data_IF_552314827471
#
_entry.id   IF_552314827471
#
_cell.length_a   1.000
_cell.length_b   1.000
_cell.length_c   1.000
_cell.angle_alpha   90.00
_cell.angle_beta   90.00
_cell.angle_gamma   90.00
#
_symmetry.space_group_name_H-M   'P 1'
#
loop_
_entity.id
_entity.type
_entity.pdbx_description
1 polymer ?
#
# COMPACT_ATOMS: atom_id res chain seq x y z
N UNK A 1 -23.03 -7.42 -0.42
CA UNK A 1 -22.99 -6.07 -0.79
C UNK A 1 -24.44 -5.16 -1.36
N UNK A 2 -24.97 -4.24 -0.69
CA UNK A 2 -26.18 -3.42 -1.97
C UNK A 2 -25.65 -2.47 -2.62
N UNK A 3 -25.75 -2.61 -3.74
CA UNK A 3 -25.45 -1.38 -4.99
C UNK A 3 -24.83 -0.12 -4.14
N UNK A 4 -25.32 0.41 -3.54
CA UNK A 4 -25.30 1.83 -3.11
C UNK A 4 -23.89 1.72 -2.55
N UNK A 5 -23.53 0.87 -1.19
CA UNK A 5 -22.61 0.38 -0.72
C UNK A 5 -20.99 0.16 -1.35
N UNK A 6 -21.42 -0.15 -2.81
CA UNK A 6 -19.84 -0.29 -3.52
C UNK A 6 -20.31 0.81 -4.13
N UNK A 7 -20.96 1.53 -4.67
CA UNK A 7 -20.83 2.91 -5.27
C UNK A 7 -20.15 4.21 -4.27
N UNK A 8 -20.72 3.84 -3.03
CA UNK A 8 -19.69 4.69 -1.82
C UNK A 8 -18.37 4.24 -1.83
N UNK A 9 -17.69 3.00 -1.42
CA UNK A 9 -16.53 3.06 -1.39
C UNK A 9 -15.68 3.30 -3.20
N UNK A 10 -16.37 3.11 -4.26
CA UNK A 10 -15.83 3.67 -5.52
C UNK A 10 -15.65 5.21 -5.51
N UNK A 11 -16.59 5.97 -4.64
CA UNK A 11 -16.42 7.02 -4.47
C UNK A 11 -15.81 8.01 -3.74
N UNK A 12 -15.21 7.07 -3.30
CA UNK A 12 -13.34 7.05 -2.34
C UNK A 12 -12.26 7.40 -2.91
N UNK A 13 -12.14 6.48 -3.77
CA UNK A 13 -10.95 6.49 -4.45
C UNK A 13 -10.49 8.20 -5.49
N UNK A 14 -9.33 8.38 -4.77
CA UNK A 14 -8.72 9.91 -5.07
C UNK A 14 -8.23 9.55 -6.47
N UNK A 15 -7.55 10.83 -7.22
CA UNK A 15 -7.51 11.34 -8.42
C UNK A 15 -6.26 10.40 -8.70
N UNK A 16 -5.18 9.77 -7.69
CA UNK A 16 -3.73 9.51 -8.39
C UNK A 16 -3.99 7.57 -7.93
N UNK A 17 -5.85 7.48 -8.20
CA UNK A 17 -6.10 5.72 -8.08
C UNK A 17 -5.71 5.14 -6.71
N UNK A 18 -5.47 5.90 -5.54
CA UNK A 18 -5.46 5.61 -4.03
C UNK A 18 -6.71 5.31 -3.65
N UNK A 19 -6.61 4.27 -2.60
CA UNK A 19 -7.70 4.37 -1.19
C UNK A 19 -7.70 4.98 -0.22
N UNK A 20 -7.52 6.62 0.35
CA UNK A 20 -7.25 7.20 1.51
C UNK A 20 -7.40 6.52 2.72
N UNK A 21 -6.84 6.34 3.35
CA UNK A 21 -7.21 6.02 5.37
C UNK A 21 -6.91 7.44 5.80
N UNK A 22 -7.79 7.62 6.82
CA UNK A 22 -8.26 8.93 7.86
C UNK A 22 -7.27 8.62 9.05
N UNK A 23 -6.27 9.42 9.18
CA UNK A 23 -5.38 9.69 10.10
C UNK A 23 -5.85 10.93 11.05
N UNK A 24 -5.88 10.80 12.53
CA UNK A 24 -5.60 11.97 13.47
C UNK A 24 -4.30 12.97 13.59
N UNK A 25 -4.16 13.92 13.25
CA UNK A 25 -3.13 15.09 12.94
C UNK A 25 -3.40 16.17 13.97
N UNK A 26 -2.64 16.59 14.51
CA UNK A 26 -2.83 17.73 15.41
C UNK A 26 -4.04 19.16 14.54
N UNK A 27 -4.04 19.14 13.82
CA UNK A 27 -5.26 19.96 12.78
C UNK A 27 -6.18 19.16 12.44
N UNK A 28 -6.63 18.20 13.21
CA UNK A 28 -7.69 17.20 13.07
C UNK A 28 -7.16 16.18 11.55
N UNK A 29 -8.37 15.57 10.95
CA UNK A 29 -8.20 14.58 10.41
C UNK A 29 -7.83 14.72 8.82
N UNK A 30 -6.64 14.39 8.34
CA UNK A 30 -5.79 14.14 7.28
C UNK A 30 -5.86 13.05 6.35
N UNK A 31 -6.49 12.72 5.43
CA UNK A 31 -6.20 11.89 3.92
C UNK A 31 -4.56 11.11 3.96
N UNK A 32 -4.17 10.22 3.58
CA UNK A 32 -3.04 9.31 4.07
C UNK A 32 -3.26 8.19 2.93
N UNK A 33 -2.72 8.26 1.59
CA UNK A 33 -2.78 7.61 0.26
C UNK A 33 -1.01 6.93 0.62
N UNK A 34 -2.08 5.49 0.82
CA UNK A 34 -0.37 4.37 1.16
C UNK A 34 -0.80 3.19 0.31
N UNK A 35 0.07 2.71 -0.03
CA UNK A 35 0.52 1.23 -0.66
C UNK A 35 -0.38 -0.33 0.77
N UNK A 36 -0.59 0.00 1.28
CA UNK A 36 -0.80 -0.78 2.55
C UNK A 36 -2.78 -0.93 2.52
N UNK A 37 -3.22 0.40 2.54
CA UNK A 37 -4.64 0.38 2.28
C UNK A 37 -5.20 -0.12 1.15
N UNK A 38 -4.69 0.88 -0.09
CA UNK A 38 -4.90 0.86 -1.67
C UNK A 38 -4.81 -0.57 -2.16
N UNK A 39 -3.76 -1.10 -1.71
CA UNK A 39 -3.68 -2.99 -1.90
C UNK A 39 -4.76 -3.65 -1.47
N UNK A 40 -5.04 -3.64 -0.24
CA UNK A 40 -6.21 -4.47 0.62
C UNK A 40 -7.87 -3.90 0.02
N UNK A 41 -7.87 -2.43 -0.70
CA UNK A 41 -9.16 -2.44 -0.92
C UNK A 41 -9.16 -3.10 -2.44
N UNK A 42 -8.00 -2.99 -3.44
CA UNK A 42 -7.53 -3.80 -4.54
C UNK A 42 -7.84 -5.38 -4.48
N UNK A 43 -7.72 -5.72 -3.31
CA UNK A 43 -7.95 -7.00 -2.71
C UNK A 43 -9.23 -7.49 -3.15
N UNK A 44 -10.30 -6.91 -2.41
CA UNK A 44 -11.53 -6.51 -1.81
C UNK A 44 -11.89 -6.65 -3.42
N UNK A 45 -11.85 -5.39 -4.21
CA UNK A 45 -12.33 -5.44 -5.41
C UNK A 45 -12.00 -6.61 -6.08
N UNK A 46 -10.94 -6.69 -6.68
CA UNK A 46 -10.74 -8.49 -6.96
C UNK A 46 -11.38 -9.36 -6.74
N UNK A 47 -11.70 -9.99 -5.73
CA UNK A 47 -12.85 -10.53 -4.95
C UNK A 47 -13.78 -10.84 -5.59
N UNK A 48 -14.27 -9.14 -5.25
CA UNK A 48 -16.01 -9.42 -5.73
C UNK A 48 -16.19 -9.36 -7.77
N UNK A 49 -14.82 -9.06 -8.06
CA UNK A 49 -15.08 -9.08 -9.89
C UNK A 49 -15.32 -10.87 -9.99
N UNK A 50 -13.93 -11.15 -9.53
CA UNK A 50 -14.53 -12.91 -9.61
C UNK A 50 -15.28 -13.43 -9.32
N UNK A 51 -16.26 -13.08 -8.08
CA UNK A 51 -17.75 -13.23 -7.61
C UNK A 51 -18.49 -13.51 -8.65
N UNK A 52 -18.67 -12.05 -8.98
CA UNK A 52 -19.83 -11.71 -10.00
C UNK A 52 -19.30 -12.43 -11.63
N UNK A 53 -18.20 -12.46 -12.24
CA UNK A 53 -17.78 -13.78 -13.55
C UNK A 53 -18.49 -14.66 -12.94
N UNK A 54 -18.22 -15.34 -11.81
CA UNK A 54 -18.53 -16.77 -11.28
C UNK A 54 -19.95 -16.89 -11.08
N UNK A 55 -20.65 -15.81 -10.79
CA UNK A 55 -22.12 -15.69 -11.16
C UNK A 55 -23.06 -15.29 -12.84
N UNK A 56 -21.95 -14.99 -13.63
CA UNK A 56 -22.27 -14.67 -14.80
C UNK A 56 -22.87 -13.50 -14.72
N UNK A 57 -22.56 -12.34 -13.75
CA UNK A 57 -23.17 -11.47 -13.73
C UNK A 57 -22.32 -10.20 -14.35
N UNK A 58 -23.12 -9.34 -15.29
CA UNK A 58 -22.62 -8.28 -15.80
C UNK A 58 -21.73 -7.42 -14.72
N UNK A 59 -20.03 -7.58 -14.94
CA UNK A 59 -19.40 -6.62 -13.84
C UNK A 59 -19.64 -5.30 -14.00
N UNK A 60 -20.18 -4.48 -12.85
CA UNK A 60 -19.79 -2.83 -13.65
C UNK A 60 -18.32 -2.70 -13.62
N UNK A 61 -18.66 -1.37 -15.19
CA UNK A 61 -17.51 -0.89 -15.49
C UNK A 61 -16.55 -0.23 -14.46
N UNK A 62 -17.79 0.34 -13.73
CA UNK A 62 -16.56 1.14 -12.45
C UNK A 62 -16.06 0.44 -11.38
N UNK A 63 -16.38 -0.51 -11.43
CA UNK A 63 -15.52 -1.77 -10.01
C UNK A 63 -14.11 -2.05 -10.81
N UNK A 64 -14.12 -2.49 -12.60
CA UNK A 64 -13.32 -2.68 -12.95
C UNK A 64 -12.63 -1.62 -12.90
N UNK A 65 -12.97 -0.26 -13.69
CA UNK A 65 -11.88 0.87 -13.73
C UNK A 65 -11.66 1.06 -12.16
N UNK A 66 -11.77 1.04 -11.23
CA UNK A 66 -11.40 1.19 -10.07
C UNK A 66 -10.49 0.35 -9.44
N UNK A 67 -10.90 -1.11 -9.49
CA UNK A 67 -9.56 -1.93 -9.58
C UNK A 67 -8.20 -1.60 -10.35
N UNK A 68 -8.44 -1.29 -11.80
CA UNK A 68 -7.66 -1.18 -12.77
C UNK A 68 -6.31 0.13 -12.03
N UNK A 69 -7.09 1.00 -11.71
CA UNK A 69 -6.25 2.54 -10.94
C UNK A 69 -5.74 2.10 -9.83
N UNK A 70 -6.14 1.01 -9.20
CA UNK A 70 -6.04 1.17 -7.69
C UNK A 70 -4.61 0.25 -7.60
N UNK A 71 -4.45 -1.09 -8.83
CA UNK A 71 -3.15 -1.59 -9.32
C UNK A 71 -2.14 -0.59 -10.24
N UNK A 72 -2.73 0.59 -10.73
CA UNK A 72 -1.91 1.52 -10.94
C UNK A 72 -0.95 2.14 -9.89
N UNK A 73 -1.84 2.70 -8.90
CA UNK A 73 -1.14 3.29 -7.63
C UNK A 73 -0.29 2.11 -6.76
N UNK A 74 -0.47 0.93 -7.00
CA UNK A 74 0.33 0.42 -6.23
C UNK A 74 1.60 -0.01 -7.03
N UNK A 75 1.99 -0.07 -8.62
CA UNK A 75 2.78 -0.43 -8.58
C UNK A 75 3.56 1.27 -8.71
N UNK A 76 3.00 2.25 -8.29
CA UNK A 76 3.98 3.46 -7.99
C UNK A 76 4.53 3.38 -6.67
N UNK A 77 3.98 2.47 -6.12
CA UNK A 77 5.02 2.09 -4.68
C UNK A 77 5.77 0.91 -5.12
N UNK A 78 6.09 0.94 -5.72
CA UNK A 78 7.30 0.03 -6.68
C UNK A 78 8.81 0.53 -5.52
N UNK A 79 9.52 0.14 -5.32
CA UNK A 79 11.02 0.54 -4.72
C UNK A 79 12.25 0.14 -6.17
N UNK A 80 12.45 1.43 -6.85
CA UNK A 80 13.36 1.23 -8.27
C UNK A 80 14.64 0.19 -7.66
N UNK A 81 15.41 0.47 -6.85
CA UNK A 81 16.77 0.25 -6.29
C UNK A 81 16.73 -1.28 -5.72
N UNK A 82 15.65 -1.69 -5.33
CA UNK A 82 14.79 -3.11 -4.91
C UNK A 82 13.73 -4.03 -5.66
N UNK A 83 14.24 -4.58 -6.68
CA UNK A 83 13.21 -5.09 -7.58
C UNK A 83 12.18 -6.23 -7.12
N UNK A 84 11.01 -6.04 -6.91
CA UNK A 84 9.94 -6.57 -6.93
C UNK A 84 9.50 -6.43 -5.33
N UNK A 85 10.58 -5.48 -4.47
CA UNK A 85 9.80 -4.51 -3.14
C UNK A 85 9.05 -3.54 -2.98
N UNK A 86 7.63 -3.26 -2.32
CA UNK A 86 7.24 -2.45 -2.59
C UNK A 86 7.49 -1.45 -1.02
N UNK A 87 6.92 -0.06 -0.88
CA UNK A 87 7.14 0.76 0.40
C UNK A 87 5.71 1.61 0.33
N UNK A 88 5.62 1.50 2.04
CA UNK A 88 4.33 2.01 2.43
C UNK A 88 3.96 3.41 1.56
N UNK A 89 4.61 3.77 1.09
CA UNK A 89 4.41 5.38 0.47
C UNK A 89 4.97 5.13 -0.92
N UNK A 90 4.70 5.74 -2.44
CA UNK A 90 4.99 5.84 -3.33
C UNK A 90 6.64 6.69 -3.28
N UNK A 91 7.54 6.44 -4.08
CA UNK A 91 9.10 7.35 -3.71
C UNK A 91 8.81 8.31 -4.35
N UNK A 92 7.68 9.02 -5.44
CA UNK A 92 7.83 10.24 -5.81
C UNK A 92 6.32 10.53 -5.54
N UNK A 93 5.56 10.43 -4.90
CA UNK A 93 4.31 10.92 -4.38
C UNK A 93 4.35 11.60 -2.94
N UNK A 94 2.71 12.33 -2.42
CA UNK A 94 2.73 12.81 -1.69
C UNK A 94 2.17 12.62 -0.27
N UNK A 95 3.26 11.81 0.29
CA UNK A 95 3.33 11.61 1.55
C UNK A 95 2.94 12.28 2.45
N UNK A 96 1.94 12.13 3.62
CA UNK A 96 1.88 12.68 4.71
C UNK A 96 2.98 13.08 5.61
N UNK A 97 3.59 12.67 5.83
CA UNK A 97 5.07 12.19 6.05
C UNK A 97 6.21 12.40 5.60
N UNK A 98 6.58 13.83 6.01
CA UNK A 98 7.95 14.47 5.31
C UNK A 98 9.07 13.16 5.82
N UNK A 99 8.66 11.64 5.36
CA UNK A 99 9.96 10.50 5.88
C UNK A 99 9.68 9.54 4.42
N UNK A 100 11.07 9.22 4.46
CA UNK A 100 11.33 7.82 3.14
C UNK A 100 10.74 6.54 4.10
N UNK A 101 10.11 5.99 4.43
CA UNK A 101 9.96 4.54 4.67
C UNK A 101 10.49 3.53 4.13
N UNK A 102 11.36 2.55 4.42
CA UNK A 102 12.24 1.63 3.35
C UNK A 102 10.84 0.74 2.88
N UNK A 103 11.27 0.07 1.98
CA UNK A 103 10.16 -1.21 1.45
C UNK A 103 10.79 -2.56 2.62
N UNK A 104 9.84 -3.07 3.56
CA UNK A 104 9.21 -3.53 4.21
C UNK A 104 8.52 -4.76 3.64
N UNK A 105 8.24 -6.50 4.79
CA UNK A 105 7.21 -7.68 4.06
C UNK A 105 6.16 -7.36 3.97
N UNK A 106 5.34 -6.43 4.59
CA UNK A 106 3.92 -6.44 5.09
C UNK A 106 3.47 -5.50 3.63
N UNK A 107 3.91 -4.57 2.94
CA UNK A 107 3.62 -3.65 2.16
C UNK A 107 4.10 -4.20 0.71
N UNK A 108 4.88 -5.39 0.66
CA UNK A 108 5.56 -5.88 -0.25
C UNK A 108 4.69 -7.16 -0.58
N UNK A 109 4.40 -8.02 0.83
CA UNK A 109 3.81 -8.93 0.63
C UNK A 109 1.81 -8.50 0.00
N UNK A 110 1.72 -7.17 0.49
CA UNK A 110 0.43 -7.03 0.32
C UNK A 110 -0.32 -6.75 -1.51
N UNK A 111 0.55 -5.96 -1.66
CA UNK A 111 1.25 -5.49 -2.91
C UNK A 111 1.38 -6.38 -3.78
N UNK A 112 1.97 -7.29 -3.67
CA UNK A 112 1.98 -8.91 -4.74
C UNK A 112 0.70 -9.99 -4.52
N UNK A 113 0.26 -9.89 -3.44
CA UNK A 113 -1.38 -10.30 -3.39
C UNK A 113 -2.23 -9.24 -4.62
N UNK A 114 -2.49 -8.68 -4.06
CA UNK A 114 -2.97 -7.43 -4.57
C UNK A 114 -3.13 -7.32 -6.66
N UNK A 115 -1.45 -7.26 -6.72
CA UNK A 115 -1.42 -7.32 -8.18
C UNK A 115 -1.68 -8.88 -8.95
N UNK A 116 -1.80 -10.00 -8.42
CA UNK A 116 -1.77 -11.13 -8.15
C UNK A 116 -3.43 -11.28 -8.72
N UNK A 117 -4.03 -11.29 -7.77
CA UNK A 117 -4.87 -10.74 -7.59
C UNK A 117 -6.01 -9.94 -8.40
N UNK A 118 -5.31 -9.15 -9.14
CA UNK A 118 -5.82 -8.09 -10.63
C UNK A 118 -5.24 -8.75 -11.52
N UNK A 119 -4.97 -9.80 -11.36
CA UNK A 119 -4.28 -10.10 -12.84
C UNK A 119 -2.84 -9.60 -13.77
N UNK A 120 -2.11 -8.66 -12.79
CA UNK A 120 -1.17 -7.98 -13.53
C UNK A 120 0.10 -8.40 -12.99
N UNK A 121 0.38 -9.70 -11.98
CA UNK A 121 1.59 -10.92 -11.80
C UNK A 121 1.25 -11.59 -12.28
N UNK A 122 2.30 -12.74 -12.14
CA UNK A 122 2.13 -14.17 -11.73
C UNK A 122 2.36 -14.77 -10.50
N UNK A 123 1.80 -15.90 -10.05
CA UNK A 123 2.34 -16.61 -9.17
C UNK A 123 3.90 -16.90 -9.59
N UNK A 124 4.21 -17.50 -10.51
CA UNK A 124 5.36 -17.68 -10.73
C UNK A 124 6.77 -16.56 -9.92
N UNK A 125 6.17 -15.21 -10.58
CA UNK A 125 6.70 -14.62 -10.13
C UNK A 125 6.97 -13.65 -8.86
N UNK A 126 5.65 -14.09 -8.05
CA UNK A 126 5.44 -13.73 -7.04
C UNK A 126 6.56 -14.67 -6.06
N UNK A 127 6.53 -15.95 -6.44
CA UNK A 127 7.25 -17.24 -5.60
C UNK A 127 8.63 -17.04 -6.07
N UNK A 128 9.39 -16.48 -7.30
CA UNK A 128 10.78 -16.52 -7.60
C UNK A 128 11.00 -14.96 -6.51
N UNK A 129 10.25 -13.96 -6.44
CA UNK A 129 10.77 -12.75 -6.04
C UNK A 129 10.84 -12.84 -4.72
N UNK A 130 9.50 -12.99 -3.61
CA UNK A 130 9.19 -13.61 -2.67
C UNK A 130 10.27 -14.24 -1.87
N UNK A 131 10.62 -15.39 -2.56
CA UNK A 131 11.43 -16.40 -1.91
C UNK A 131 12.92 -15.36 -1.96
N UNK A 132 13.28 -14.67 -2.79
CA UNK A 132 14.76 -13.80 -2.75
C UNK A 132 14.78 -13.00 -1.45
N UNK A 133 13.17 -12.40 -1.63
CA UNK A 133 12.96 -10.69 -0.58
C UNK A 133 13.63 -11.39 1.26
N UNK A 134 12.36 -12.34 0.92
CA UNK A 134 12.20 -12.87 2.66
C UNK A 134 13.70 -13.90 3.22
N UNK A 135 14.31 -14.65 2.27
CA UNK A 135 15.39 -14.97 2.38
C UNK A 135 16.63 -13.79 2.93
N UNK A 136 16.54 -13.14 2.19
CA UNK A 136 17.63 -11.90 2.40
C UNK A 136 17.57 -11.06 3.83
N UNK A 137 18.57 -10.86 4.32
CA UNK A 137 18.35 -9.63 5.28
C UNK A 137 17.50 -8.05 4.59
N UNK A 138 15.77 -7.88 4.88
CA UNK A 138 15.32 -6.65 4.66
C UNK A 138 16.42 -5.85 4.97
N UNK A 139 16.87 -5.42 3.59
CA UNK A 139 18.12 -4.39 3.75
C UNK A 139 17.29 -2.98 4.40
N UNK A 140 17.06 -2.79 5.52
CA UNK A 140 16.85 -2.36 5.92
C UNK A 140 17.76 -0.39 5.61
N UNK A 141 17.04 0.26 4.75
CA UNK A 141 17.97 1.36 4.42
C UNK A 141 18.91 2.18 5.37
N UNK A 142 20.19 2.44 5.15
CA UNK A 142 21.34 3.06 6.07
C UNK A 142 20.72 4.09 7.09
N UNK A 143 19.29 4.91 6.49
CA UNK A 143 18.62 5.67 7.18
C UNK A 143 17.91 5.37 8.68
N UNK A 144 18.34 3.77 8.66
CA UNK A 144 17.39 3.40 9.93
C UNK A 144 18.46 3.04 11.45
N UNK A 145 19.75 3.43 10.90
CA UNK A 145 20.58 3.55 12.12
C UNK A 145 21.25 4.42 12.75
N UNK A 146 20.75 5.91 12.49
CA UNK A 146 21.43 6.84 13.47
C UNK A 146 19.81 8.00 13.71
N UNK A 147 18.54 7.37 14.63
CA UNK A 147 18.20 7.71 15.50
C UNK A 147 17.87 7.07 16.94
N UNK A 148 19.44 6.79 17.23
CA UNK A 148 19.12 6.26 18.61
C UNK A 148 20.24 7.43 19.59
N UNK A 149 19.24 8.84 19.58
CA UNK A 149 19.88 10.12 19.67
C UNK A 149 19.47 10.04 21.08
N UNK A 150 20.66 9.76 21.74
CA UNK A 150 20.25 10.00 23.37
C UNK A 150 19.80 11.06 23.82
N UNK A 151 18.78 10.60 24.94
CA UNK A 151 18.30 11.49 25.93
C UNK A 151 19.43 11.85 27.19
N UNK A 152 20.64 12.71 26.90
CA UNK A 152 20.98 13.31 27.81
C UNK A 152 19.91 13.91 28.67
N UNK A 153 19.82 12.91 30.04
CA UNK A 153 19.04 14.16 31.09
C UNK A 153 20.39 14.68 31.92
N UNK A 154 20.10 15.81 31.18
CA UNK A 154 20.88 16.80 32.38
C UNK A 154 20.03 17.46 33.58
N UNK A 155 20.14 17.54 34.34
CA UNK A 155 19.68 18.05 35.54
C UNK A 155 18.59 17.93 36.32
N UNK A 156 18.56 18.73 37.74
CA UNK A 156 19.49 19.39 38.24
C UNK A 156 19.84 18.84 39.69
N UNK A 157 21.27 19.02 40.40
CA UNK A 157 21.53 19.31 41.71
C UNK A 157 20.85 19.79 42.52
N UNK A 158 20.01 19.11 43.62
CA UNK A 158 19.54 19.87 44.55
C UNK A 158 20.45 19.85 45.89
N UNK A 159 20.67 21.20 46.05
CA UNK A 159 21.59 21.17 47.22
C UNK A 159 21.21 21.26 48.99
#
# INVERSE_FOLDING_TARGET
MRDGDLDGLLAFQCASGAFPSTVEGPEGRVADETCFVTAQVALILASLARQGARARETQPVALRRALARALDFVETCAVPEVPGAFSFYPPDGTARLAIRLPADADDTALAWMALMAGGRRSPQDAATVLARLFAGPWRSSPASRRSAFRARADGPDVA
#
